data_IF_742092376696
#
_entry.id   IF_742092376696
#
_cell.length_a   1.000
_cell.length_b   1.000
_cell.length_c   1.000
_cell.angle_alpha   90.00
_cell.angle_beta   90.00
_cell.angle_gamma   90.00
#
_symmetry.space_group_name_H-M   'P 1'
#
loop_
_entity.id
_entity.type
_entity.pdbx_description
1 polymer ?
#
# COMPACT_ATOMS: atom_id res chain seq x y z
N UNK A 1 -9.14 -3.52 -8.65
CA UNK A 1 -7.66 -2.89 -9.44
C UNK A 1 -7.47 -3.35 -10.41
N UNK A 2 -6.88 -3.07 -11.68
CA UNK A 2 -6.59 -3.52 -12.81
C UNK A 2 -5.25 -2.99 -12.95
N UNK A 3 -3.96 -4.17 -13.37
CA UNK A 3 -2.85 -3.59 -13.47
C UNK A 3 -2.91 -3.38 -15.38
N UNK A 4 -2.30 -2.05 -15.33
CA UNK A 4 -2.36 -2.01 -17.24
C UNK A 4 -1.35 -2.37 -17.54
N UNK A 5 -0.11 -1.94 -16.57
CA UNK A 5 1.59 -2.52 -16.91
C UNK A 5 1.99 -2.74 -15.36
N UNK A 6 2.86 -3.82 -16.23
CA UNK A 6 3.93 -4.05 -14.89
C UNK A 6 5.42 -4.34 -15.16
N UNK A 7 5.87 -3.33 -14.24
CA UNK A 7 7.51 -2.94 -14.32
C UNK A 7 7.71 -2.53 -12.56
N UNK A 8 7.15 -4.19 -11.76
CA UNK A 8 7.21 -3.65 -10.90
C UNK A 8 6.77 -2.73 -9.62
N UNK A 9 7.42 -3.33 -8.57
CA UNK A 9 6.27 -2.70 -7.17
C UNK A 9 4.91 -3.15 -7.42
N UNK A 10 4.20 -3.82 -7.69
CA UNK A 10 3.01 -3.94 -8.30
C UNK A 10 2.21 -3.56 -6.50
N UNK A 11 2.25 -3.87 -6.16
CA UNK A 11 1.21 -4.18 -4.64
C UNK A 11 1.40 -2.73 -3.90
N UNK A 12 2.25 -1.41 -4.27
CA UNK A 12 2.45 -0.86 -3.34
C UNK A 12 1.57 0.79 -4.53
N UNK A 13 1.95 0.51 -6.08
CA UNK A 13 0.87 1.00 -7.08
C UNK A 13 -0.23 0.79 -6.69
N UNK A 14 -0.87 -0.24 -6.64
CA UNK A 14 -2.28 -0.78 -6.00
C UNK A 14 -2.67 -0.14 -5.15
N UNK A 15 -1.68 -0.28 -3.84
CA UNK A 15 -2.17 0.41 -2.55
C UNK A 15 -2.74 2.34 -2.54
N UNK A 16 -1.25 2.85 -3.61
CA UNK A 16 -1.41 4.08 -3.74
C UNK A 16 -2.73 4.23 -4.91
N UNK A 17 -2.54 3.59 -5.97
CA UNK A 17 -4.33 3.52 -6.74
C UNK A 17 -5.27 3.84 -6.03
N UNK A 18 -5.48 2.72 -4.80
CA UNK A 18 -6.73 2.82 -4.04
C UNK A 18 -7.10 3.60 -3.52
N UNK A 19 -6.02 4.43 -2.67
CA UNK A 19 -6.59 5.25 -2.03
C UNK A 19 -6.77 6.70 -2.57
N UNK A 20 -6.11 6.75 -3.78
CA UNK A 20 -6.20 8.23 -4.56
C UNK A 20 -7.96 7.52 -5.26
N UNK A 21 -7.71 6.68 -5.48
CA UNK A 21 -9.67 5.81 -6.13
C UNK A 21 -10.73 6.10 -4.91
N UNK A 22 -10.28 5.93 -3.41
CA UNK A 22 -10.98 6.21 -2.34
C UNK A 22 -11.22 7.51 -2.26
N UNK A 23 -10.02 8.32 -2.32
CA UNK A 23 -10.14 10.12 -1.53
C UNK A 23 -10.33 10.76 -2.96
N UNK A 24 -10.81 10.35 -3.80
CA UNK A 24 -11.97 11.04 -4.97
C UNK A 24 -12.98 10.50 -5.44
N UNK A 25 -13.33 9.32 -4.47
CA UNK A 25 -14.70 8.59 -4.54
C UNK A 25 -15.57 9.97 -4.31
N UNK A 26 -16.78 10.26 -5.00
CA UNK A 26 -18.21 10.54 -5.18
C UNK A 26 -19.22 9.74 -4.66
N UNK A 27 -20.08 10.07 -3.98
CA UNK A 27 -21.56 9.41 -4.05
C UNK A 27 -22.83 9.60 -4.31
N UNK A 28 -23.79 9.20 -5.13
CA UNK A 28 -25.20 10.29 -4.93
C UNK A 28 -25.70 10.13 -3.61
N UNK A 29 -25.76 11.42 -3.64
CA UNK A 29 -26.86 12.12 -2.41
C UNK A 29 -28.07 11.03 -1.83
N UNK A 30 -27.94 10.64 -0.69
CA UNK A 30 -29.11 9.89 -0.36
C UNK A 30 -30.00 10.67 0.59
N UNK A 31 -31.47 10.64 0.22
CA UNK A 31 -32.21 11.73 1.62
C UNK A 31 -33.36 10.25 1.90
N UNK A 32 -33.57 10.61 3.17
CA UNK A 32 -34.76 9.44 3.88
C UNK A 32 -35.69 10.66 4.01
N UNK A 33 -37.10 10.07 3.31
CA UNK A 33 -37.76 10.64 3.89
C UNK A 33 -39.36 9.54 4.52
N UNK A 34 -39.77 9.66 5.15
CA UNK A 34 -41.03 8.85 5.83
C UNK A 34 -41.19 7.62 5.36
N UNK A 35 -39.97 7.08 5.74
CA UNK A 35 -39.36 5.85 5.67
C UNK A 35 -39.08 5.60 3.70
N UNK A 36 -39.07 6.19 3.05
CA UNK A 36 -39.13 6.32 1.46
C UNK A 36 -37.41 6.76 1.18
N UNK A 37 -36.39 5.94 0.78
CA UNK A 37 -35.02 6.04 0.13
C UNK A 37 -35.22 6.72 -1.37
N UNK A 38 -34.76 8.16 -0.97
CA UNK A 38 -34.58 8.55 -2.43
C UNK A 38 -33.06 8.81 -2.93
N UNK A 39 -32.71 8.33 -4.07
CA UNK A 39 -31.49 8.80 -4.53
C UNK A 39 -30.80 9.76 -5.33
N UNK A 40 -30.40 11.00 -5.05
CA UNK A 40 -30.50 12.04 -6.29
C UNK A 40 -29.41 11.78 -7.40
N UNK A 41 -29.48 12.07 -8.46
CA UNK A 41 -28.36 12.64 -8.73
C UNK A 41 -27.31 13.12 -8.89
N UNK A 42 -27.38 14.37 -7.81
CA UNK A 42 -26.34 14.82 -7.29
C UNK A 42 -25.20 14.01 -6.84
N UNK A 43 -24.15 14.25 -6.96
CA UNK A 43 -22.82 13.25 -6.22
C UNK A 43 -22.29 14.01 -5.50
N UNK A 44 -22.10 13.74 -4.25
CA UNK A 44 -21.24 14.23 -2.79
C UNK A 44 -19.67 13.75 -2.87
N UNK A 45 -18.68 14.63 -2.50
CA UNK A 45 -17.61 13.67 -1.84
C UNK A 45 -17.82 12.64 -0.85
N UNK A 46 -17.02 11.44 -1.01
CA UNK A 46 -17.18 10.52 0.25
C UNK A 46 -16.35 10.54 1.32
N UNK A 47 -16.50 10.85 2.48
CA UNK A 47 -15.91 11.28 4.04
C UNK A 47 -14.97 9.40 4.19
N UNK A 48 -13.91 9.36 3.28
CA UNK A 48 -13.03 8.72 3.55
C UNK A 48 -12.26 8.84 4.51
N UNK A 49 -11.74 7.89 5.11
CA UNK A 49 -10.44 8.23 6.14
C UNK A 49 -8.72 8.40 5.31
N UNK A 50 -8.02 8.59 5.99
CA UNK A 50 -6.54 9.26 5.15
C UNK A 50 -6.07 7.59 4.74
N UNK A 51 -5.69 7.37 3.62
CA UNK A 51 -5.33 5.80 3.45
C UNK A 51 -3.68 5.60 3.51
N UNK A 52 -3.68 4.51 3.67
CA UNK A 52 -2.23 4.09 4.06
C UNK A 52 -1.17 4.21 3.10
N UNK A 53 -0.04 4.67 3.15
CA UNK A 53 1.22 4.51 2.31
C UNK A 53 1.87 2.91 2.47
N UNK A 54 2.53 2.73 1.36
CA UNK A 54 3.28 1.28 1.49
C UNK A 54 4.79 1.54 1.00
N UNK A 55 5.76 0.87 1.41
CA UNK A 55 6.91 0.91 0.81
C UNK A 55 7.71 -0.47 0.48
N UNK A 56 7.91 -0.47 -0.83
CA UNK A 56 8.58 -2.11 -0.90
C UNK A 56 9.84 -1.66 -1.00
N UNK A 57 10.62 -2.89 -0.60
CA UNK A 57 12.15 -2.99 -0.20
C UNK A 57 12.16 -4.67 -1.40
N UNK A 58 13.46 -4.36 -2.32
CA UNK A 58 13.49 -5.71 -2.70
C UNK A 58 15.50 -5.96 -2.25
N UNK A 59 15.91 -6.77 -1.94
CA UNK A 59 17.17 -7.15 -0.96
C UNK A 59 17.99 -8.06 -2.46
N UNK A 60 18.86 -7.18 -3.06
CA UNK A 60 19.81 -7.97 -4.13
C UNK A 60 20.75 -9.08 -3.78
N UNK A 61 20.94 -9.64 -4.60
CA UNK A 61 22.07 -10.53 -4.24
C UNK A 61 23.80 -10.31 -3.19
N UNK A 62 23.57 -8.62 -3.33
CA UNK A 62 25.18 -8.58 -2.81
C UNK A 62 25.02 -7.82 -1.39
N UNK A 63 23.24 -8.19 -0.95
CA UNK A 63 22.78 -7.79 0.46
C UNK A 63 22.51 -6.32 0.15
N UNK A 64 22.64 -5.55 -1.14
CA UNK A 64 22.17 -4.28 -1.24
C UNK A 64 20.30 -4.67 -1.34
N UNK A 65 20.24 -3.30 -0.37
CA UNK A 65 18.39 -3.06 -0.74
C UNK A 65 18.25 -1.92 -1.24
N UNK A 66 17.19 -2.36 -2.36
CA UNK A 66 16.86 -0.97 -3.20
C UNK A 66 15.37 -1.23 -2.97
N UNK A 67 14.70 0.24 -2.96
CA UNK A 67 13.26 0.62 -2.94
C UNK A 67 12.87 0.96 -4.11
N UNK A 68 11.33 0.81 -3.90
CA UNK A 68 10.92 0.75 -4.85
C UNK A 68 11.95 -0.06 -6.13
N UNK A 69 11.31 -1.17 -6.29
CA UNK A 69 11.87 -2.22 -7.32
C UNK A 69 11.29 -2.18 -8.46
N UNK A 70 12.13 -1.83 -9.86
CA UNK A 70 11.57 -1.98 -10.94
C UNK A 70 11.51 -3.72 -11.44
N UNK A 71 10.67 -4.14 -12.07
CA UNK A 71 10.71 -5.41 -12.92
C UNK A 71 11.75 -6.63 -12.84
N UNK A 72 13.32 -5.74 -13.65
CA UNK A 72 14.19 -6.17 -13.60
C UNK A 72 15.14 -6.51 -12.07
N UNK A 73 14.72 -5.46 -11.48
CA UNK A 73 15.43 -5.39 -10.03
C UNK A 73 14.75 -6.68 -8.63
N UNK A 74 13.37 -6.62 -9.29
CA UNK A 74 12.44 -7.37 -8.91
C UNK A 74 13.06 -9.30 -9.18
N UNK A 75 13.31 -9.80 -9.89
CA UNK A 75 13.98 -10.54 -10.86
C UNK A 75 15.31 -11.23 -10.18
N UNK A 76 15.59 -10.35 -10.03
CA UNK A 76 17.82 -10.34 -9.63
C UNK A 76 17.32 -10.47 -8.31
N UNK A 77 16.15 -9.88 -6.94
CA UNK A 77 15.99 -9.88 -5.75
C UNK A 77 15.95 -11.46 -5.48
N UNK A 78 16.84 -11.70 -4.42
CA UNK A 78 16.67 -12.71 -3.60
C UNK A 78 15.54 -12.74 -2.29
N UNK A 79 15.26 -11.60 -1.97
CA UNK A 79 14.11 -11.31 -1.33
C UNK A 79 12.94 -9.94 -1.91
N UNK A 80 12.00 -10.17 -1.41
CA UNK A 80 11.39 -8.68 -1.54
C UNK A 80 10.05 -9.06 -0.06
N UNK A 81 10.21 -7.33 0.49
CA UNK A 81 9.47 -7.21 1.78
C UNK A 81 8.56 -5.55 1.32
N UNK A 82 7.02 -5.57 1.57
CA UNK A 82 6.26 -4.40 2.11
C UNK A 82 5.76 -3.99 3.39
N UNK A 83 6.43 -2.08 3.82
CA UNK A 83 6.17 -1.92 4.90
C UNK A 83 4.98 -1.15 4.75
N UNK A 84 3.65 -1.32 5.15
CA UNK A 84 2.52 -0.24 5.41
C UNK A 84 2.23 0.25 6.47
N UNK A 85 2.46 1.38 6.14
CA UNK A 85 2.14 2.65 7.50
C UNK A 85 0.70 3.30 7.50
N UNK A 86 0.06 3.80 8.24
CA UNK A 86 -1.44 4.40 8.17
C UNK A 86 -0.94 5.83 8.34
N UNK A 87 -1.77 6.65 7.45
CA UNK A 87 -1.77 8.11 8.04
C UNK A 87 -0.96 8.75 9.23
N UNK A 88 -0.86 8.10 10.60
CA UNK A 88 -0.58 8.30 11.81
C UNK A 88 0.82 7.66 12.03
N UNK A 89 1.50 7.55 11.22
CA UNK A 89 2.73 6.83 11.00
C UNK A 89 2.77 5.41 11.82
N UNK A 90 1.98 4.37 11.95
CA UNK A 90 1.78 3.14 12.76
C UNK A 90 2.09 2.09 11.78
N UNK A 91 3.00 1.73 11.96
CA UNK A 91 2.72 0.39 11.21
C UNK A 91 1.65 -0.37 11.27
N UNK A 92 1.05 -0.30 9.54
CA UNK A 92 -0.51 -1.45 9.95
C UNK A 92 -0.42 -2.99 9.21
N UNK A 93 0.63 -3.37 8.25
CA UNK A 93 0.69 -4.20 7.68
C UNK A 93 2.73 -4.16 7.43
N UNK A 94 3.21 -6.02 7.54
CA UNK A 94 4.55 -5.88 6.81
C UNK A 94 4.32 -7.48 5.85
N UNK A 95 4.04 -7.07 4.54
CA UNK A 95 4.06 -8.09 3.77
C UNK A 95 5.86 -8.62 2.97
N UNK A 96 5.96 -9.94 3.59
CA UNK A 96 6.88 -10.72 3.50
C UNK A 96 6.42 -11.96 2.17
N UNK A 97 6.36 -11.82 0.91
CA UNK A 97 6.63 -12.92 0.32
C UNK A 97 7.71 -14.08 0.13
N UNK A 98 6.99 -15.24 0.53
CA UNK A 98 8.49 -16.14 0.29
C UNK A 98 8.49 -17.13 1.43
N UNK A 99 10.18 -17.68 1.35
CA UNK A 99 10.29 -18.15 2.75
C UNK A 99 11.75 -18.14 3.61
N UNK A 100 12.77 -17.63 2.83
CA UNK A 100 14.04 -17.41 3.19
C UNK A 100 13.92 -16.65 4.66
N UNK A 101 14.88 -16.90 5.76
CA UNK A 101 14.91 -15.64 6.60
C UNK A 101 15.61 -14.38 6.33
N UNK A 102 15.38 -13.43 6.79
CA UNK A 102 16.06 -11.98 6.69
C UNK A 102 16.19 -11.90 8.05
N UNK A 103 17.63 -11.53 7.51
CA UNK A 103 18.43 -11.52 9.80
C UNK A 103 17.85 -10.09 9.47
N UNK A 104 17.32 -9.85 10.78
CA UNK A 104 16.47 -8.85 11.49
C UNK A 104 17.59 -8.14 11.61
N UNK A 105 18.21 -7.61 11.68
CA UNK A 105 19.46 -6.56 11.58
C UNK A 105 19.64 -5.50 10.59
N UNK A 106 19.44 -6.02 9.45
CA UNK A 106 19.11 -4.96 8.20
C UNK A 106 17.87 -4.38 8.07
N UNK A 107 16.84 -4.45 8.52
CA UNK A 107 15.62 -3.70 8.77
C UNK A 107 15.44 -2.44 10.00
N UNK A 108 16.97 -2.35 10.82
CA UNK A 108 17.09 -1.34 11.51
C UNK A 108 17.83 0.10 10.98
N UNK A 109 18.50 -0.30 9.61
CA UNK A 109 19.63 0.77 9.06
C UNK A 109 18.86 2.09 8.56
N UNK A 110 17.08 1.67 8.82
CA UNK A 110 16.87 3.60 7.78
C UNK A 110 16.10 4.01 9.36
N UNK A 111 16.63 3.86 10.11
CA UNK A 111 16.05 4.74 11.44
C UNK A 111 14.55 5.17 12.21
N UNK A 112 13.72 3.71 11.57
CA UNK A 112 12.32 3.14 12.51
C UNK A 112 11.81 2.11 12.04
N UNK A 113 12.33 1.16 12.04
CA UNK A 113 11.20 0.30 12.40
C UNK A 113 11.11 -0.91 13.21
N UNK A 114 10.42 -0.42 14.68
CA UNK A 114 10.18 -1.39 15.55
C UNK A 114 9.42 -2.61 15.06
N UNK A 115 10.17 -4.31 15.14
CA UNK A 115 8.99 -4.87 15.23
C UNK A 115 9.08 -6.04 16.48
N UNK A 116 8.32 -5.44 17.45
CA UNK A 116 8.06 -6.55 18.80
C UNK A 116 6.90 -6.99 18.50
N UNK A 117 6.94 -8.22 18.08
CA UNK A 117 6.33 -9.26 19.30
C UNK A 117 6.57 -10.03 19.78
#
# INVERSE_FOLDING_TARGET
MTCLDYDGNLAEACILASTAALGSLTLPKVVITDEEVNVSLEREKAEVAEGPLAATFAVLADDTIVVDPTYEEECLASETFTIVLSADDNICAVHKPGKWLIQLCSIYLSGTVVVPV
#
